data_IF_685332053253
#
_entry.id   IF_685332053253
#
_cell.length_a   1.000
_cell.length_b   1.000
_cell.length_c   1.000
_cell.angle_alpha   90.00
_cell.angle_beta   90.00
_cell.angle_gamma   90.00
#
_symmetry.space_group_name_H-M   'P 1'
#
loop_
_entity.id
_entity.type
_entity.pdbx_description
1 polymer ?
#
# COMPACT_ATOMS: atom_id res chain seq x y z
N UNK A 1 4.20 -12.91 -3.45
CA UNK A 1 3.22 -12.13 -4.49
C UNK A 1 3.61 -13.13 -5.98
N UNK A 2 2.36 -14.05 -5.93
CA UNK A 2 2.42 -15.19 -7.39
C UNK A 2 1.22 -14.20 -8.43
N UNK A 3 1.80 -14.63 -9.51
CA UNK A 3 0.88 -14.23 -10.44
C UNK A 3 0.90 -14.97 -11.95
N UNK A 4 -0.01 -16.47 -11.51
CA UNK A 4 0.14 -17.41 -12.66
C UNK A 4 -0.64 -17.45 -14.19
N UNK A 5 -0.85 -17.16 -15.06
CA UNK A 5 -1.48 -17.13 -15.98
C UNK A 5 -2.21 -18.47 -16.27
N UNK A 6 -3.80 -18.68 -16.53
CA UNK A 6 -4.10 -19.90 -16.88
C UNK A 6 -4.44 -20.10 -18.16
N UNK A 7 -3.92 -18.95 -19.26
CA UNK A 7 -3.91 -19.85 -20.56
C UNK A 7 -3.04 -20.82 -21.25
N UNK A 8 -4.12 -21.93 -21.45
CA UNK A 8 -2.62 -22.98 -21.74
C UNK A 8 -1.99 -23.10 -23.27
N UNK A 9 -2.08 -22.05 -23.82
CA UNK A 9 -1.96 -21.46 -25.36
C UNK A 9 0.43 -21.23 -25.03
N UNK A 10 1.15 -22.04 -26.18
CA UNK A 10 2.23 -21.86 -25.64
C UNK A 10 3.17 -20.59 -25.66
N UNK A 11 2.30 -19.25 -25.82
CA UNK A 11 2.72 -18.01 -25.74
C UNK A 11 2.23 -17.32 -24.07
N UNK A 12 1.83 -18.40 -23.48
CA UNK A 12 1.12 -17.76 -21.89
C UNK A 12 1.41 -18.63 -21.11
N UNK A 13 1.54 -20.47 -21.61
CA UNK A 13 1.65 -20.91 -20.32
C UNK A 13 3.07 -21.09 -19.39
N UNK A 14 3.61 -20.32 -19.50
CA UNK A 14 4.84 -20.42 -19.25
C UNK A 14 4.95 -19.12 -18.21
N UNK A 15 3.60 -18.02 -18.28
CA UNK A 15 3.90 -16.79 -17.54
C UNK A 15 3.74 -17.04 -16.53
N UNK A 16 4.37 -16.92 -14.97
CA UNK A 16 4.23 -17.03 -13.80
C UNK A 16 5.03 -16.42 -13.01
N UNK A 17 4.88 -15.35 -13.08
CA UNK A 17 5.82 -13.83 -12.19
C UNK A 17 5.79 -14.17 -10.82
N UNK A 18 6.76 -14.22 -10.04
CA UNK A 18 6.91 -13.85 -8.55
C UNK A 18 7.65 -12.44 -8.66
N UNK A 19 6.40 -11.37 -8.33
CA UNK A 19 7.22 -10.18 -8.81
C UNK A 19 7.83 -9.83 -7.36
N UNK A 20 7.49 -10.51 -6.09
CA UNK A 20 8.50 -10.22 -5.35
C UNK A 20 9.99 -10.34 -5.14
N UNK A 21 10.10 -11.81 -5.63
CA UNK A 21 11.44 -12.76 -5.79
C UNK A 21 12.37 -12.43 -7.14
N UNK A 22 11.21 -12.00 -8.07
CA UNK A 22 12.02 -11.52 -9.24
C UNK A 22 11.73 -10.54 -9.86
N UNK A 23 11.11 -9.27 -9.70
CA UNK A 23 10.98 -8.40 -10.11
C UNK A 23 11.94 -6.68 -9.51
N UNK A 24 11.65 -7.48 -7.79
CA UNK A 24 11.92 -6.64 -6.79
C UNK A 24 11.27 -5.57 -6.13
N UNK A 25 10.59 -5.47 -4.96
CA UNK A 25 9.19 -4.46 -4.62
C UNK A 25 9.48 -3.42 -4.62
N UNK A 26 11.16 -3.41 -4.14
CA UNK A 26 11.66 -1.91 -3.43
C UNK A 26 11.93 -1.24 -4.50
N UNK A 27 12.65 -1.77 -5.85
CA UNK A 27 13.19 -0.95 -6.99
C UNK A 27 11.73 -0.55 -7.60
N UNK A 28 10.88 -1.05 -7.36
CA UNK A 28 9.40 -1.05 -8.22
C UNK A 28 8.66 0.27 -7.75
N UNK A 29 8.98 0.45 -6.52
CA UNK A 29 8.11 1.62 -5.55
C UNK A 29 8.08 2.57 -6.24
N UNK A 30 6.80 2.93 -6.44
CA UNK A 30 6.52 4.34 -6.88
C UNK A 30 6.62 5.68 -5.91
N UNK A 31 6.79 6.91 -6.25
CA UNK A 31 6.96 8.24 -5.45
C UNK A 31 5.83 8.73 -5.62
N UNK A 32 5.12 8.79 -4.50
CA UNK A 32 3.81 9.11 -4.22
C UNK A 32 3.56 10.61 -3.66
N UNK A 33 2.92 11.00 -4.18
CA UNK A 33 2.14 12.06 -4.55
C UNK A 33 0.76 13.21 -3.44
N UNK A 34 1.16 13.75 -2.57
CA UNK A 34 0.52 14.42 -1.39
C UNK A 34 -0.91 15.32 -2.71
N UNK A 35 -2.07 14.68 -2.54
CA UNK A 35 -3.52 14.73 -2.73
C UNK A 35 -3.98 14.02 -4.32
N UNK A 36 -2.83 13.31 -4.97
CA UNK A 36 -3.13 12.25 -5.78
C UNK A 36 -3.16 10.69 -5.40
N UNK A 37 -1.94 10.51 -4.52
CA UNK A 37 -1.60 8.90 -4.22
C UNK A 37 -2.34 8.70 -2.41
N UNK A 38 -1.72 9.97 -1.93
CA UNK A 38 -1.73 9.79 -0.28
C UNK A 38 -2.95 11.25 -0.06
N UNK A 39 -4.17 11.22 0.35
CA UNK A 39 -5.39 12.06 0.80
C UNK A 39 -5.16 12.80 2.24
N UNK A 40 -5.30 13.79 2.81
CA UNK A 40 -4.54 13.94 4.11
C UNK A 40 -3.94 14.74 4.83
N UNK A 41 -3.62 14.49 6.43
CA UNK A 41 -2.15 15.03 7.01
C UNK A 41 -1.16 13.72 6.44
N UNK A 42 -0.20 13.87 5.59
CA UNK A 42 0.66 12.62 5.25
C UNK A 42 2.24 12.77 6.07
N UNK A 43 2.48 11.64 6.36
CA UNK A 43 3.86 11.98 6.85
C UNK A 43 4.57 10.87 5.89
N UNK A 44 5.51 11.16 5.00
CA UNK A 44 6.46 10.35 3.79
C UNK A 44 7.64 10.11 4.19
N UNK A 45 7.83 8.51 3.99
CA UNK A 45 9.11 8.17 4.35
C UNK A 45 9.65 7.72 2.93
N UNK A 46 11.35 8.90 2.57
CA UNK A 46 12.52 8.06 1.56
C UNK A 46 12.91 6.72 1.90
N UNK A 47 13.26 6.23 1.07
CA UNK A 47 13.65 4.65 0.94
C UNK A 47 15.23 4.58 -0.25
N UNK A 48 16.10 4.24 0.45
CA UNK A 48 17.36 3.71 -0.09
C UNK A 48 17.33 2.41 -0.95
N UNK A 49 17.47 2.52 -2.12
CA UNK A 49 17.91 0.99 -2.75
C UNK A 49 18.87 1.37 -3.32
N UNK A 50 19.71 -0.29 -4.41
CA UNK A 50 20.70 -0.18 -5.25
C UNK A 50 20.15 -0.81 -6.10
N UNK A 51 21.17 -0.15 -7.17
CA UNK A 51 21.53 -0.63 -8.34
C UNK A 51 22.49 -1.55 -8.74
N UNK A 52 22.61 -1.95 -9.93
CA UNK A 52 23.45 -3.04 -10.69
C UNK A 52 24.78 -3.28 -10.07
N UNK A 53 25.23 -1.92 -9.99
CA UNK A 53 26.75 -1.71 -9.29
C UNK A 53 26.68 -1.39 -8.23
N UNK A 54 25.69 -1.46 -7.71
CA UNK A 54 25.78 -1.50 -5.91
C UNK A 54 25.73 0.00 -5.53
N UNK A 55 25.64 0.84 -5.90
CA UNK A 55 25.43 2.32 -5.67
C UNK A 55 23.60 2.64 -5.33
N UNK A 56 23.97 3.12 -4.59
CA UNK A 56 22.70 4.31 -3.87
C UNK A 56 21.58 5.08 -4.54
N UNK A 57 20.31 4.17 -5.01
CA UNK A 57 19.06 4.96 -5.52
C UNK A 57 18.31 5.66 -4.33
N UNK A 58 17.98 6.96 -4.38
CA UNK A 58 16.70 7.33 -3.49
C UNK A 58 15.24 7.34 -4.05
N UNK A 59 14.80 6.92 -3.17
CA UNK A 59 13.17 6.72 -4.02
C UNK A 59 12.51 7.47 -2.71
N UNK A 60 12.30 8.77 -3.50
CA UNK A 60 11.54 10.06 -2.34
C UNK A 60 9.99 9.64 -2.21
N UNK A 61 9.23 9.68 -1.07
CA UNK A 61 8.06 9.53 -0.64
C UNK A 61 7.76 7.88 -1.26
N UNK A 62 8.26 7.25 -0.68
CA UNK A 62 8.37 5.81 -1.13
C UNK A 62 7.15 5.17 0.12
N UNK A 63 7.09 5.52 1.26
CA UNK A 63 5.83 5.34 2.03
C UNK A 63 5.19 6.88 2.45
N UNK A 64 3.82 5.93 2.64
CA UNK A 64 2.52 6.87 3.08
C UNK A 64 2.29 6.88 4.10
N UNK A 65 2.60 7.63 5.24
CA UNK A 65 1.80 7.37 6.70
C UNK A 65 0.73 8.73 7.31
N UNK A 66 -0.28 7.80 7.09
CA UNK A 66 -1.41 8.65 7.84
C UNK A 66 -2.45 8.13 8.61
N UNK A 67 -2.97 8.83 9.93
CA UNK A 67 -4.47 8.13 10.36
C UNK A 67 -5.72 8.57 9.40
N UNK A 68 -6.33 7.79 9.63
CA UNK A 68 -7.71 7.61 8.85
C UNK A 68 -8.93 7.70 9.79
N UNK A 69 -10.09 8.43 9.84
CA UNK A 69 -11.56 8.12 10.40
C UNK A 69 -11.99 6.51 10.12
N UNK A 70 -12.51 5.76 10.58
CA UNK A 70 -12.87 5.07 10.09
C UNK A 70 -14.54 4.32 10.77
N UNK A 71 -15.32 5.67 11.04
CA UNK A 71 -17.12 5.70 11.45
C UNK A 71 -16.15 5.29 13.12
N UNK A 72 -17.60 4.94 13.44
CA UNK A 72 -18.04 4.74 14.71
C UNK A 72 -17.18 3.24 15.72
N UNK A 73 -16.29 3.59 16.43
CA UNK A 73 -15.78 2.33 16.88
C UNK A 73 -16.74 1.49 17.71
N UNK A 74 -17.37 2.16 18.47
CA UNK A 74 -18.37 1.66 19.53
C UNK A 74 -19.47 2.37 19.98
N UNK A 75 -20.76 2.46 19.90
CA UNK A 75 -21.99 2.83 20.74
C UNK A 75 -23.06 2.21 20.84
N UNK A 76 -23.32 2.52 22.68
CA UNK A 76 -24.50 1.86 23.52
C UNK A 76 -24.98 3.03 24.09
N UNK A 77 -26.53 2.49 24.22
CA UNK A 77 -27.63 3.16 24.54
C UNK A 77 -28.15 2.91 25.50
N UNK A 78 -28.50 3.40 26.81
CA UNK A 78 -28.85 2.41 27.64
C UNK A 78 -30.17 2.93 28.29
N UNK A 79 -31.28 1.98 28.11
CA UNK A 79 -32.71 2.15 27.84
C UNK A 79 -33.16 3.13 29.14
N UNK A 80 -33.00 2.15 30.64
CA UNK A 80 -33.35 2.59 31.79
C UNK A 80 -32.78 4.19 31.78
N UNK A 81 -31.86 4.32 31.96
CA UNK A 81 -31.12 5.50 32.16
C UNK A 81 -31.02 6.53 31.38
N UNK A 82 -31.26 6.48 29.69
CA UNK A 82 -31.19 7.26 28.92
C UNK A 82 -29.67 7.46 28.46
N UNK A 83 -29.12 7.23 28.75
CA UNK A 83 -27.60 7.79 28.84
C UNK A 83 -26.84 7.05 27.39
N UNK A 84 -26.60 7.87 26.01
CA UNK A 84 -25.82 7.52 25.18
C UNK A 84 -24.03 7.39 25.23
N UNK A 85 -23.57 6.85 24.67
CA UNK A 85 -21.92 6.51 24.66
C UNK A 85 -21.69 6.38 23.24
N UNK A 86 -20.73 7.30 22.62
CA UNK A 86 -20.21 7.05 21.30
C UNK A 86 -18.52 7.24 21.28
N UNK A 87 -18.21 6.29 20.49
CA UNK A 87 -16.32 6.77 20.81
C UNK A 87 -16.30 6.31 19.05
N UNK A 88 -15.34 7.17 18.30
CA UNK A 88 -14.92 7.06 16.82
C UNK A 88 -13.96 6.12 16.89
N UNK A 89 -13.65 5.41 15.65
CA UNK A 89 -12.43 4.49 15.39
C UNK A 89 -11.45 5.55 14.16
N UNK A 90 -10.33 5.24 14.28
CA UNK A 90 -9.44 5.13 13.71
C UNK A 90 -8.28 4.11 13.25
N UNK A 91 -8.00 4.74 11.76
CA UNK A 91 -6.95 3.20 12.27
C UNK A 91 -5.28 4.39 11.33
N UNK A 92 -4.12 4.02 11.67
CA UNK A 92 -3.05 4.04 11.13
C UNK A 92 -2.88 3.33 9.86
N UNK A 93 -2.21 4.10 8.77
CA UNK A 93 -2.16 3.39 7.74
C UNK A 93 -0.41 3.94 7.19
N UNK A 94 0.06 2.43 6.58
CA UNK A 94 1.38 2.80 6.06
C UNK A 94 1.50 2.22 5.19
N UNK A 95 1.46 3.01 3.94
CA UNK A 95 0.99 2.15 2.69
C UNK A 95 2.27 2.09 1.64
N UNK A 96 2.15 1.73 0.24
CA UNK A 96 3.51 2.01 -0.59
C UNK A 96 2.42 1.32 -2.05
N UNK A 97 2.90 1.93 -3.25
CA UNK A 97 2.38 1.92 -4.49
C UNK A 97 3.76 1.49 -5.35
N UNK A 98 3.27 0.25 -5.82
CA UNK A 98 4.49 -0.05 -6.47
C UNK A 98 3.71 -0.74 -7.98
N UNK A 99 4.60 -0.75 -9.24
CA UNK A 99 4.44 -0.71 -10.72
C UNK A 99 5.08 -2.18 -10.79
N UNK A 100 4.74 -2.92 -11.30
CA UNK A 100 5.85 -4.39 -12.21
C UNK A 100 4.87 -4.50 -13.67
N UNK A 101 5.60 -3.89 -14.48
CA UNK A 101 5.26 -4.21 -15.90
C UNK A 101 4.17 -3.62 -15.77
N UNK A 102 2.57 -4.37 -16.03
CA UNK A 102 1.66 -3.93 -16.39
C UNK A 102 0.38 -3.89 -15.11
N UNK A 103 1.28 -4.30 -14.12
CA UNK A 103 0.45 -4.01 -12.56
C UNK A 103 0.72 -2.74 -11.60
N UNK A 104 0.14 -2.59 -10.94
CA UNK A 104 -0.08 -1.51 -9.85
C UNK A 104 -0.62 -2.29 -8.61
N UNK A 105 0.52 -2.59 -7.29
CA UNK A 105 -0.16 -2.70 -6.32
C UNK A 105 -0.26 -1.79 -5.14
N UNK A 106 -1.07 -1.60 -4.59
CA UNK A 106 -1.11 -1.13 -3.13
C UNK A 106 -1.15 -1.74 -2.20
N UNK A 107 0.05 -1.74 -1.27
CA UNK A 107 0.29 -2.34 0.06
C UNK A 107 -0.39 -1.19 0.99
N UNK A 108 -0.82 -1.82 2.28
CA UNK A 108 -1.67 -0.84 3.28
C UNK A 108 -1.45 -1.51 4.99
#
# INVERSE_FOLDING_TARGET
MWVPYGDGSHVHSYKNAFDVGEAGMGLLTNSLALKCDCLGEIRYLDAIVNNNQGQAILLKNAVCIHEEDVGILWKHTEFVTQRSQCRRSRRLVISSMLTVGNYEYGLF
#
